data_IF_224650820081
#
_entry.id   IF_224650820081
#
_cell.length_a   1.000
_cell.length_b   1.000
_cell.length_c   1.000
_cell.angle_alpha   90.00
_cell.angle_beta   90.00
_cell.angle_gamma   90.00
#
_symmetry.space_group_name_H-M   'P 1'
#
loop_
_entity.id
_entity.type
_entity.pdbx_description
1 polymer ?
#
# COMPACT_ATOMS: atom_id res chain seq x y z
N UNK A 1 -15.27 -18.79 -10.59
CA UNK A 1 -14.95 -17.53 -10.40
C UNK A 1 -13.80 -17.01 -10.16
N UNK A 2 -13.01 -14.97 -10.09
CA UNK A 2 -12.44 -14.41 -9.25
C UNK A 2 -13.02 -13.96 -9.12
N UNK A 3 -12.22 -13.84 -7.71
CA UNK A 3 -13.02 -12.35 -6.69
C UNK A 3 -12.04 -10.86 -6.80
N UNK A 4 -12.36 -10.10 -7.01
CA UNK A 4 -11.82 -8.60 -6.88
C UNK A 4 -11.75 -7.61 -6.19
N UNK A 5 -11.11 -7.18 -4.78
CA UNK A 5 -10.98 -6.33 -3.81
C UNK A 5 -11.47 -4.89 -4.34
N UNK A 6 -12.12 -4.34 -4.14
CA UNK A 6 -11.77 -2.41 -4.39
C UNK A 6 -11.23 -2.28 -3.23
N UNK A 7 -11.53 -0.55 -3.69
CA UNK A 7 -10.82 0.22 -2.67
C UNK A 7 -11.13 0.59 -1.01
N UNK A 8 -12.68 -0.08 -1.44
CA UNK A 8 -13.60 0.69 -0.05
C UNK A 8 -13.89 2.32 0.00
N UNK A 9 -14.26 2.78 0.94
CA UNK A 9 -14.87 4.43 1.01
C UNK A 9 -13.08 5.23 0.06
N UNK A 10 -13.15 6.24 -0.69
CA UNK A 10 -12.67 6.91 -0.29
C UNK A 10 -12.09 7.76 0.68
N UNK A 11 -10.63 7.91 0.54
CA UNK A 11 -9.35 8.15 1.41
C UNK A 11 -8.87 9.46 1.05
N UNK A 12 -8.38 10.19 1.51
CA UNK A 12 -7.25 11.23 1.59
C UNK A 12 -6.19 10.82 1.11
N UNK A 13 -5.33 11.25 -0.16
CA UNK A 13 -4.48 10.58 -0.46
C UNK A 13 -4.01 9.43 -1.35
N UNK A 14 -5.83 8.88 -1.22
CA UNK A 14 -6.15 7.82 -2.57
C UNK A 14 -6.80 8.41 -3.96
N UNK A 15 -6.10 7.92 -4.87
CA UNK A 15 -7.40 8.39 -6.33
C UNK A 15 -7.99 7.64 -6.94
N UNK A 16 -8.27 7.94 -7.99
CA UNK A 16 -9.65 6.97 -8.77
C UNK A 16 -8.59 6.00 -9.15
N UNK A 17 -7.37 5.70 -9.42
CA UNK A 17 -6.00 4.84 -9.93
C UNK A 17 -6.85 3.42 -9.08
N UNK A 18 -6.74 3.09 -8.52
CA UNK A 18 -7.43 2.16 -7.44
C UNK A 18 -8.61 1.68 -8.09
N UNK A 19 -9.72 2.20 -8.05
CA UNK A 19 -10.99 2.03 -9.39
C UNK A 19 -10.71 1.75 -10.05
N UNK A 20 -10.17 2.07 -11.45
CA UNK A 20 -9.70 2.25 -12.61
C UNK A 20 -9.04 0.79 -12.87
N UNK A 21 -7.97 0.54 -12.10
CA UNK A 21 -7.03 -0.88 -11.95
C UNK A 21 -8.51 -2.35 -11.90
N UNK A 22 -9.22 -1.95 -10.88
CA UNK A 22 -10.41 -3.04 -10.33
C UNK A 22 -11.18 -3.02 -11.54
N UNK A 23 -11.26 -2.06 -12.14
CA UNK A 23 -12.45 -1.81 -13.42
C UNK A 23 -12.14 -2.76 -15.10
N UNK A 24 -10.69 -2.28 -15.08
CA UNK A 24 -9.62 -3.38 -16.01
C UNK A 24 -9.77 -4.81 -16.23
N UNK A 25 -9.07 -5.05 -14.33
CA UNK A 25 -9.06 -6.07 -13.90
C UNK A 25 -10.49 -7.24 -14.14
N UNK A 26 -11.64 -6.43 -13.92
CA UNK A 26 -13.02 -7.50 -14.45
C UNK A 26 -13.23 -7.29 -15.59
N UNK A 27 -12.88 -6.36 -16.44
CA UNK A 27 -13.27 -6.38 -17.77
C UNK A 27 -12.55 -7.21 -18.30
N UNK A 28 -10.96 -7.36 -18.05
CA UNK A 28 -9.54 -8.27 -18.75
C UNK A 28 -10.37 -10.08 -18.04
N UNK A 29 -10.43 -10.21 -16.79
CA UNK A 29 -10.86 -11.43 -16.67
C UNK A 29 -11.97 -12.30 -16.66
N UNK A 30 -13.12 -10.94 -17.42
CA UNK A 30 -14.37 -11.53 -17.56
C UNK A 30 -14.98 -12.30 -19.06
N UNK A 31 -13.64 -12.11 -19.96
CA UNK A 31 -13.20 -12.59 -21.00
C UNK A 31 -12.91 -14.73 -20.50
N UNK A 32 -13.12 -14.87 -19.41
CA UNK A 32 -12.56 -15.99 -19.47
C UNK A 32 -13.18 -16.64 -18.51
N UNK A 33 -13.33 -15.94 -16.79
CA UNK A 33 -13.99 -16.03 -15.59
C UNK A 33 -15.13 -15.34 -15.26
N UNK A 34 -15.94 -16.16 -14.68
CA UNK A 34 -16.92 -14.95 -13.96
C UNK A 34 -16.62 -14.28 -12.90
N UNK A 35 -16.77 -12.80 -12.56
CA UNK A 35 -16.08 -11.89 -11.88
C UNK A 35 -16.61 -11.48 -11.02
N UNK A 36 -16.33 -11.48 -9.56
CA UNK A 36 -16.72 -11.37 -8.65
C UNK A 36 -15.98 -9.57 -8.01
N UNK A 37 -17.15 -8.55 -8.00
CA UNK A 37 -16.49 -7.35 -7.15
C UNK A 37 -17.08 -7.08 -5.97
N UNK A 38 -16.11 -6.63 -4.81
CA UNK A 38 -16.17 -6.53 -3.07
C UNK A 38 -15.47 -5.20 -3.40
N UNK A 39 -16.79 -4.41 -2.82
CA UNK A 39 -16.51 -3.04 -2.80
C UNK A 39 -17.68 -2.47 -1.74
N UNK A 40 -17.34 -1.02 -1.06
CA UNK A 40 -18.13 -0.30 -0.51
C UNK A 40 -18.34 1.05 -0.66
N UNK A 41 -17.30 1.18 -2.16
CA UNK A 41 -18.02 2.77 -2.54
C UNK A 41 -19.01 2.80 -2.89
N UNK A 42 -20.34 3.89 -2.69
CA UNK A 42 -21.61 4.05 -3.58
C UNK A 42 -21.52 5.03 -5.10
N UNK A 43 -20.37 5.40 -5.01
CA UNK A 43 -19.58 6.55 -6.27
C UNK A 43 -18.92 5.89 -6.81
N UNK A 44 -18.77 4.72 -7.42
CA UNK A 44 -17.48 4.70 -8.16
C UNK A 44 -18.03 3.12 -9.06
N UNK A 45 -17.18 3.26 -10.52
CA UNK A 45 -17.56 2.28 -11.57
C UNK A 45 -17.56 0.79 -10.99
N UNK A 46 -16.83 0.51 -10.20
CA UNK A 46 -16.50 -0.66 -9.57
C UNK A 46 -17.49 -1.49 -9.57
N UNK A 47 -18.55 -0.82 -8.58
CA UNK A 47 -20.16 -1.01 -7.72
C UNK A 47 -21.29 -0.13 -8.98
N UNK A 48 -21.07 -0.16 -10.38
CA UNK A 48 -21.62 -0.19 -11.03
C UNK A 48 -22.85 -1.66 -11.10
N UNK A 49 -23.61 -1.67 -11.54
CA UNK A 49 -24.89 -3.23 -11.42
C UNK A 49 -24.33 -4.00 -12.99
N UNK A 50 -23.94 -3.72 -13.82
CA UNK A 50 -23.70 -4.20 -14.59
C UNK A 50 -22.05 -4.49 -15.02
N UNK A 51 -21.04 -3.90 -14.28
CA UNK A 51 -19.76 -3.85 -14.35
C UNK A 51 -19.25 -5.48 -13.96
N UNK A 52 -19.60 -5.82 -13.13
CA UNK A 52 -19.29 -7.55 -13.12
C UNK A 52 -20.48 -8.20 -13.08
N UNK A 53 -20.16 -9.91 -12.89
CA UNK A 53 -21.15 -10.96 -13.01
C UNK A 53 -21.65 -10.88 -11.82
N UNK A 54 -21.20 -10.60 -10.66
CA UNK A 54 -21.96 -10.60 -9.44
C UNK A 54 -20.93 -9.00 -8.55
N UNK A 55 -22.13 -8.17 -7.95
CA UNK A 55 -21.44 -7.42 -6.94
C UNK A 55 -21.69 -7.77 -5.14
N UNK A 56 -21.04 -7.83 -4.64
CA UNK A 56 -20.76 -7.90 -2.74
C UNK A 56 -20.49 -6.19 -2.68
N UNK A 57 -21.55 -5.47 -2.19
CA UNK A 57 -21.66 -4.17 -1.48
C UNK A 57 -21.64 -4.02 -0.41
N UNK A 58 -20.15 -4.82 0.08
CA UNK A 58 -19.77 -4.58 1.60
C UNK A 58 -18.49 -4.48 1.97
N UNK A 59 -18.06 -4.07 3.56
CA UNK A 59 -17.28 -4.00 3.89
C UNK A 59 -15.92 -4.60 3.51
N UNK A 60 -14.73 -3.77 3.37
CA UNK A 60 -13.56 -4.91 3.01
C UNK A 60 -12.84 -4.94 4.68
N UNK A 61 -13.97 -6.08 5.20
CA UNK A 61 -13.30 -6.56 6.58
C UNK A 61 -13.17 -8.32 6.35
N UNK A 62 -12.02 -8.75 6.71
CA UNK A 62 -11.54 -10.17 6.59
C UNK A 62 -13.06 -11.00 6.94
N UNK A 63 -13.58 -10.78 7.93
CA UNK A 63 -14.70 -11.66 8.34
C UNK A 63 -15.73 -11.48 7.18
N UNK A 64 -15.69 -10.41 6.39
CA UNK A 64 -16.96 -10.20 5.35
C UNK A 64 -16.18 -10.93 3.98
N UNK A 65 -15.18 -10.91 3.86
CA UNK A 65 -14.22 -10.82 2.57
C UNK A 65 -14.71 -12.66 2.23
N UNK A 66 -13.72 -13.27 3.75
CA UNK A 66 -13.88 -15.17 3.74
C UNK A 66 -15.70 -15.45 3.73
N UNK A 67 -16.53 -14.60 4.01
CA UNK A 67 -17.75 -15.32 4.17
C UNK A 67 -18.44 -15.10 2.64
N UNK A 68 -18.01 -14.18 2.12
CA UNK A 68 -18.25 -13.38 0.60
C UNK A 68 -17.34 -15.32 -0.18
N UNK A 69 -16.32 -15.10 0.17
CA UNK A 69 -15.78 -16.36 -0.20
C UNK A 69 -15.86 -17.94 -0.29
N UNK A 70 -16.34 -18.13 1.31
CA UNK A 70 -16.91 -19.15 1.42
C UNK A 70 -18.57 -18.96 0.67
N UNK A 71 -19.26 -18.55 0.45
CA UNK A 71 -20.73 -18.89 -0.29
C UNK A 71 -20.21 -19.09 -1.58
N UNK A 72 -19.80 -18.32 -2.39
CA UNK A 72 -18.88 -18.39 -3.66
C UNK A 72 -18.83 -19.62 -4.02
N UNK A 73 -17.98 -20.19 -3.55
CA UNK A 73 -17.49 -21.71 -3.30
C UNK A 73 -18.39 -22.89 -3.03
N UNK A 74 -19.56 -22.66 -2.46
CA UNK A 74 -20.69 -23.28 -2.45
C UNK A 74 -21.37 -23.26 -3.73
N UNK A 75 -21.44 -22.40 -4.66
CA UNK A 75 -21.85 -22.10 -5.85
C UNK A 75 -21.10 -22.46 -7.07
N UNK A 76 -20.21 -22.71 -7.05
CA UNK A 76 -18.82 -23.24 -7.63
C UNK A 76 -17.72 -22.91 -7.33
N UNK A 77 -16.28 -23.07 -8.38
CA UNK A 77 -15.38 -23.23 -8.51
C UNK A 77 -14.74 -21.32 -8.17
N UNK A 78 -14.28 -21.59 -7.25
CA UNK A 78 -13.17 -20.17 -7.25
C UNK A 78 -11.68 -20.23 -7.12
N UNK A 79 -11.16 -19.86 -8.15
CA UNK A 79 -9.76 -19.77 -7.94
C UNK A 79 -8.88 -18.76 -7.41
N UNK A 80 -9.45 -17.71 -6.92
CA UNK A 80 -8.92 -17.08 -5.46
C UNK A 80 -9.89 -15.48 -5.18
N UNK A 81 -8.78 -14.70 -4.81
CA UNK A 81 -8.98 -13.37 -4.67
C UNK A 81 -7.41 -12.67 -5.12
N UNK A 82 -7.82 -11.39 -5.36
CA UNK A 82 -7.37 -10.63 -6.27
C UNK A 82 -7.39 -9.18 -5.30
N UNK A 83 -6.05 -9.09 -4.47
CA UNK A 83 -5.84 -7.84 -3.30
C UNK A 83 -5.40 -6.82 -3.80
N UNK A 84 -4.42 -7.03 -4.98
CA UNK A 84 -3.65 -5.56 -5.12
C UNK A 84 -3.79 -4.66 -5.89
N UNK A 85 -5.11 -4.06 -6.32
CA UNK A 85 -5.61 -3.26 -7.12
C UNK A 85 -6.30 -2.16 -6.38
N UNK A 86 -7.32 -2.42 -5.14
CA UNK A 86 -7.57 -1.84 -4.35
C UNK A 86 -6.80 -0.65 -3.55
N UNK A 87 -5.77 -0.90 -3.79
CA UNK A 87 -4.52 -0.02 -2.70
C UNK A 87 -4.66 -1.04 -1.29
N UNK A 88 -4.13 0.10 -0.13
CA UNK A 88 -4.13 -0.73 0.96
C UNK A 88 -4.82 -1.23 1.84
N UNK A 89 -6.15 -0.93 2.07
CA UNK A 89 -7.35 -1.32 2.25
C UNK A 89 -7.38 -3.15 2.09
N UNK A 90 -7.55 -3.43 0.76
CA UNK A 90 -7.71 -5.13 0.15
C UNK A 90 -6.27 -5.88 0.92
N UNK A 91 -5.02 -4.89 0.34
CA UNK A 91 -3.63 -5.39 0.69
C UNK A 91 -3.25 -6.02 1.95
N UNK A 92 -3.98 -5.36 2.76
CA UNK A 92 -3.71 -5.32 4.36
C UNK A 92 -3.82 -6.93 5.03
N UNK A 93 -5.10 -7.25 3.94
CA UNK A 93 -6.24 -8.70 4.10
C UNK A 93 -5.47 -9.69 3.61
N UNK A 94 -4.62 -9.72 2.86
CA UNK A 94 -3.66 -11.09 2.06
C UNK A 94 -3.16 -11.94 2.85
N UNK A 95 -2.73 -11.76 3.54
CA UNK A 95 -2.06 -12.39 5.03
C UNK A 95 -2.93 -13.59 5.37
N UNK A 96 -3.94 -12.67 6.39
CA UNK A 96 -4.86 -12.89 7.15
C UNK A 96 -6.05 -14.26 5.85
N UNK A 97 -6.53 -13.61 4.87
CA UNK A 97 -7.01 -14.43 3.48
C UNK A 97 -6.47 -15.92 3.61
N UNK A 98 -4.88 -15.33 3.13
CA UNK A 98 -3.96 -17.01 3.37
C UNK A 98 -4.43 -17.79 3.80
N UNK A 99 -3.83 -17.24 5.13
CA UNK A 99 -3.70 -18.27 6.35
C UNK A 99 -5.23 -18.63 6.88
N UNK A 100 -6.29 -18.74 6.41
CA UNK A 100 -7.65 -18.90 6.26
C UNK A 100 -7.94 -19.76 5.03
N UNK A 101 -6.63 -20.16 4.08
CA UNK A 101 -6.65 -21.06 3.23
C UNK A 101 -7.44 -20.49 1.92
N UNK A 102 -7.89 -19.06 1.82
CA UNK A 102 -8.28 -18.57 0.24
C UNK A 102 -7.04 -18.22 -0.05
N UNK A 103 -6.81 -18.82 -1.15
CA UNK A 103 -5.85 -18.51 -2.36
C UNK A 103 -5.82 -17.16 -2.97
N UNK A 104 -4.31 -16.58 -2.60
CA UNK A 104 -4.47 -15.05 -3.09
C UNK A 104 -3.58 -15.29 -4.66
N UNK A 105 -4.72 -14.39 -6.12
CA UNK A 105 -3.97 -14.69 -7.15
C UNK A 105 -2.98 -13.23 -6.91
N UNK A 106 -2.16 -13.24 -8.39
CA UNK A 106 -1.28 -12.48 -8.46
C UNK A 106 0.30 -12.46 -7.53
N UNK A 107 0.51 -11.51 -6.93
CA UNK A 107 1.58 -11.27 -6.10
C UNK A 107 1.17 -11.97 -4.75
N UNK A 108 2.33 -12.74 -4.30
CA UNK A 108 1.66 -13.29 -2.91
C UNK A 108 1.93 -12.76 -1.44
N UNK A 109 1.15 -12.81 -0.96
CA UNK A 109 1.75 -12.11 0.66
C UNK A 109 3.33 -12.21 1.02
N UNK A 110 3.98 -12.67 0.97
CA UNK A 110 4.81 -12.95 1.27
C UNK A 110 5.84 -12.03 0.59
N UNK A 111 5.74 -11.78 -0.72
CA UNK A 111 6.14 -10.40 -1.55
C UNK A 111 5.70 -9.30 -1.46
N UNK A 112 4.01 -9.39 -1.22
CA UNK A 112 2.98 -7.98 -0.50
C UNK A 112 4.54 -7.58 0.84
N UNK A 113 4.45 -8.54 1.74
CA UNK A 113 5.15 -8.09 2.98
C UNK A 113 6.94 -7.77 2.62
N UNK A 114 7.54 -7.90 1.57
CA UNK A 114 8.80 -8.04 1.75
C UNK A 114 9.16 -6.59 0.52
N UNK A 115 8.07 -6.17 0.03
CA UNK A 115 8.19 -5.00 -0.75
C UNK A 115 7.57 -3.80 0.03
N UNK A 116 6.66 -4.03 0.66
CA UNK A 116 5.89 -2.98 1.97
C UNK A 116 6.95 -2.47 3.42
N UNK A 117 7.53 -4.12 3.35
CA UNK A 117 8.88 -3.85 5.00
C UNK A 117 9.88 -3.74 4.62
N UNK A 118 10.72 -2.02 5.35
CA UNK A 118 11.08 -1.41 4.56
C UNK A 118 12.83 -2.02 4.97
N UNK A 119 13.02 -2.93 5.85
CA UNK A 119 13.87 -3.33 6.16
C UNK A 119 14.26 -4.60 5.36
N UNK A 120 12.85 -5.36 4.88
CA UNK A 120 13.10 -6.60 4.19
C UNK A 120 13.49 -6.32 2.64
N UNK A 121 13.11 -5.05 1.99
CA UNK A 121 12.81 -4.63 0.75
C UNK A 121 14.52 -3.83 0.72
N UNK A 122 15.00 -3.09 1.94
CA UNK A 122 16.65 -2.93 1.49
C UNK A 122 17.34 -3.88 1.77
N UNK A 123 16.67 -5.16 2.03
CA UNK A 123 17.89 -6.34 1.74
C UNK A 123 18.10 -6.40 0.70
N UNK A 124 16.97 -6.87 -0.42
CA UNK A 124 16.16 -7.46 -1.50
C UNK A 124 17.25 -6.57 -2.71
N UNK A 125 16.95 -4.74 -2.09
CA UNK A 125 17.95 -3.96 -3.15
C UNK A 125 18.97 -4.04 -2.91
N UNK A 126 20.24 -4.21 -1.70
CA UNK A 126 21.80 -4.86 -1.24
C UNK A 126 21.93 -6.46 -1.71
N UNK A 127 20.95 -7.09 -2.31
CA UNK A 127 21.50 -8.50 -2.87
C UNK A 127 21.31 -7.99 -4.13
N UNK A 128 20.54 -7.38 -4.32
CA UNK A 128 20.63 -6.97 -6.38
C UNK A 128 21.29 -5.66 -6.63
N UNK A 129 22.64 -5.36 -5.68
CA UNK A 129 23.52 -4.26 -6.19
C UNK A 129 22.99 -2.67 -6.05
N UNK A 130 21.59 -2.64 -6.08
CA UNK A 130 20.94 -1.47 -6.07
C UNK A 130 21.33 -0.56 -5.55
N UNK A 131 21.46 0.67 -5.98
CA UNK A 131 21.65 2.32 -4.57
C UNK A 131 20.60 2.11 -4.28
N UNK A 132 20.03 2.41 -2.97
CA UNK A 132 18.89 2.98 -2.15
C UNK A 132 19.31 4.46 -1.19
N UNK A 133 18.61 5.59 -1.31
CA UNK A 133 18.74 6.23 -0.40
C UNK A 133 18.99 5.64 0.79
N UNK A 134 20.01 6.64 2.19
CA UNK A 134 20.00 6.21 3.23
C UNK A 134 18.62 6.56 3.84
N UNK A 135 18.66 5.93 4.88
CA UNK A 135 17.82 6.19 5.98
C UNK A 135 17.77 5.47 7.12
N UNK A 136 17.00 6.17 7.95
CA UNK A 136 16.92 5.43 9.34
C UNK A 136 15.36 5.65 10.16
N UNK A 137 15.76 4.98 11.30
CA UNK A 137 13.95 5.38 12.51
C UNK A 137 14.61 5.93 13.75
N UNK A 138 13.41 6.71 14.32
CA UNK A 138 13.96 7.37 15.33
C UNK A 138 12.10 7.09 16.38
N UNK A 139 12.75 7.35 17.44
CA UNK A 139 12.03 7.20 18.39
C UNK A 139 11.44 7.93 19.67
N UNK A 140 12.76 9.01 19.01
CA UNK A 140 13.05 10.02 20.29
C UNK A 140 13.99 11.49 19.49
N UNK A 141 14.13 12.33 19.56
CA UNK A 141 14.52 13.51 19.45
C UNK A 141 16.10 13.22 18.82
N UNK A 142 16.62 12.67 19.83
CA UNK A 142 18.33 12.31 20.18
C UNK A 142 18.18 11.21 19.12
N UNK A 143 18.07 9.97 18.91
CA UNK A 143 17.67 8.88 17.97
C UNK A 143 17.67 9.74 16.34
N UNK A 144 16.90 10.55 16.38
CA UNK A 144 15.84 11.64 15.17
C UNK A 144 17.32 12.11 14.45
N UNK A 145 18.41 12.83 15.86
CA UNK A 145 19.53 13.48 15.10
C UNK A 145 20.77 12.75 15.09
N UNK A 146 20.68 11.56 15.29
CA UNK A 146 22.01 10.60 15.46
C UNK A 146 21.87 9.78 13.64
N UNK A 147 20.61 9.34 13.43
CA UNK A 147 20.03 9.14 12.28
C UNK A 147 19.88 10.32 11.09
N UNK A 148 19.71 11.72 11.49
CA UNK A 148 19.94 12.75 10.23
C UNK A 148 21.45 13.25 10.41
N UNK A 149 22.55 13.19 11.31
CA UNK A 149 24.08 13.39 11.33
C UNK A 149 24.45 12.27 10.43
N UNK A 150 24.00 10.40 10.79
CA UNK A 150 24.65 9.19 9.70
C UNK A 150 24.02 9.74 8.49
N UNK A 151 23.01 10.11 7.95
CA UNK A 151 22.76 10.13 6.68
C UNK A 151 22.95 11.70 6.44
N UNK A 152 23.05 12.36 6.55
CA UNK A 152 24.07 13.41 6.24
C UNK A 152 22.44 14.80 5.76
N UNK A 153 22.25 16.20 6.08
CA UNK A 153 21.49 17.12 5.52
C UNK A 153 21.34 17.02 3.85
N UNK A 154 20.21 17.63 3.23
CA UNK A 154 18.75 17.37 3.81
C UNK A 154 18.34 16.12 3.99
N UNK A 155 17.45 16.02 5.12
CA UNK A 155 16.93 14.70 5.27
C UNK A 155 15.21 15.19 4.93
N UNK A 156 14.41 13.93 4.58
CA UNK A 156 13.02 14.00 4.60
C UNK A 156 12.41 13.13 6.30
N UNK A 157 11.85 13.73 6.71
CA UNK A 157 11.15 13.31 7.95
C UNK A 157 9.85 13.03 7.50
N UNK A 158 9.25 11.60 8.07
CA UNK A 158 7.85 11.48 8.04
C UNK A 158 7.80 10.34 9.23
N UNK A 159 6.29 10.39 9.38
CA UNK A 159 5.61 9.45 10.58
C UNK A 159 5.69 7.94 9.59
N UNK A 160 5.66 6.87 10.30
CA UNK A 160 5.56 5.73 9.80
C UNK A 160 4.50 5.23 8.38
N UNK A 161 3.39 5.53 9.30
CA UNK A 161 2.12 5.39 8.88
C UNK A 161 1.02 6.23 8.36
N UNK A 162 2.14 7.06 7.21
CA UNK A 162 0.86 8.33 6.53
C UNK A 162 0.82 7.71 5.21
N UNK A 163 -0.22 8.42 4.71
CA UNK A 163 -0.69 8.26 3.63
C UNK A 163 -0.76 9.99 3.04
N UNK A 164 -0.45 10.17 1.83
CA UNK A 164 -0.86 11.11 1.06
C UNK A 164 0.23 12.19 1.75
N UNK A 165 1.27 12.34 1.81
CA UNK A 165 2.27 13.35 2.21
C UNK A 165 2.12 13.83 2.89
N UNK A 166 1.33 13.94 3.71
CA UNK A 166 0.80 14.42 5.12
C UNK A 166 1.88 14.25 6.16
N UNK A 167 1.98 15.30 6.86
CA UNK A 167 2.94 15.03 8.16
C UNK A 167 4.58 15.19 7.47
N UNK A 168 4.67 15.26 5.93
CA UNK A 168 6.39 15.05 5.75
C UNK A 168 7.00 16.24 5.27
N UNK A 169 8.76 16.36 6.07
CA UNK A 169 9.09 17.87 5.35
C UNK A 169 10.23 17.21 5.33
N UNK A 170 10.80 18.60 4.41
CA UNK A 170 12.50 18.24 4.45
C UNK A 170 12.88 19.18 5.28
N UNK A 171 14.06 18.53 5.73
CA UNK A 171 14.71 19.57 6.95
C UNK A 171 16.33 19.69 6.61
N UNK A 172 16.83 20.64 7.21
CA UNK A 172 17.73 21.21 6.19
C UNK A 172 18.84 21.29 7.58
N UNK A 173 18.63 21.47 8.68
CA UNK A 173 19.10 21.54 9.76
C UNK A 173 18.41 21.27 11.44
N UNK A 174 19.42 20.69 12.28
CA UNK A 174 19.30 20.43 13.54
C UNK A 174 17.78 20.91 14.41
N UNK A 175 18.03 22.24 14.37
CA UNK A 175 16.99 23.18 14.47
C UNK A 175 15.62 22.70 13.94
N UNK A 176 15.45 23.17 12.69
CA UNK A 176 14.03 22.73 12.11
C UNK A 176 13.30 21.38 12.24
N UNK A 177 14.89 19.63 12.53
CA UNK A 177 14.17 18.96 12.81
C UNK A 177 13.80 18.34 14.05
N UNK A 178 14.34 19.56 15.35
CA UNK A 178 13.93 19.82 16.92
C UNK A 178 12.61 19.86 16.56
N UNK A 179 12.08 20.91 16.10
CA UNK A 179 10.58 21.70 15.77
C UNK A 179 9.71 20.97 15.19
N UNK A 180 9.91 20.15 14.00
CA UNK A 180 9.60 18.82 13.52
C UNK A 180 9.30 17.67 14.56
N UNK A 181 9.94 17.17 14.85
CA UNK A 181 10.06 15.67 15.84
C UNK A 181 9.06 15.98 17.05
N UNK A 182 9.40 17.52 17.48
CA UNK A 182 8.36 17.76 19.05
C UNK A 182 6.96 17.55 18.54
N UNK A 183 6.74 18.90 17.16
CA UNK A 183 5.30 18.59 16.67
C UNK A 183 4.94 17.05 16.44
N UNK A 184 5.46 15.99 15.19
CA UNK A 184 5.25 14.85 15.18
C UNK A 184 5.56 13.98 16.76
N UNK A 185 5.56 13.88 17.70
CA UNK A 185 5.73 13.12 18.34
C UNK A 185 4.56 13.76 19.72
N UNK A 186 4.20 14.91 19.33
CA UNK A 186 3.21 15.27 20.48
C UNK A 186 1.78 14.92 19.58
N UNK A 187 1.98 14.96 17.96
CA UNK A 187 0.67 14.57 17.24
C UNK A 187 0.47 12.91 17.77
N UNK A 188 1.45 11.82 17.40
CA UNK A 188 1.49 10.99 17.71
C UNK A 188 1.02 9.89 19.21
N UNK A 189 1.22 10.83 19.99
CA UNK A 189 0.80 10.78 21.29
C UNK A 189 -0.86 11.11 21.59
N UNK A 190 -1.39 12.75 21.12
CA UNK A 190 -2.45 12.23 20.93
C UNK A 190 -3.46 11.43 20.37
N UNK A 191 -2.87 10.77 19.44
CA UNK A 191 -3.11 9.69 18.84
C UNK A 191 -3.17 7.82 19.22
N UNK A 192 -2.10 7.80 19.76
CA UNK A 192 -2.25 7.20 20.82
C UNK A 192 -3.42 6.61 21.70
N UNK A 193 -3.10 7.85 22.59
CA UNK A 193 -4.34 8.49 23.35
C UNK A 193 -5.89 8.35 23.48
N UNK A 194 -6.23 8.01 21.94
CA UNK A 194 -7.29 8.04 21.64
C UNK A 194 -7.80 7.05 20.67
N UNK A 195 -6.75 5.85 20.03
CA UNK A 195 -6.63 4.75 19.50
C UNK A 195 -6.07 3.88 20.44
N UNK A 196 -5.52 3.86 21.30
CA UNK A 196 -4.74 3.11 22.61
C UNK A 196 -3.70 2.41 21.68
N UNK A 197 -3.13 3.13 20.41
CA UNK A 197 -2.25 2.42 19.73
C UNK A 197 -0.53 2.84 20.28
N UNK A 198 0.00 2.38 20.25
CA UNK A 198 2.11 2.47 20.51
C UNK A 198 2.40 4.16 19.26
N UNK A 199 2.74 4.74 19.89
CA UNK A 199 3.46 5.68 19.20
C UNK A 199 4.65 5.00 18.00
N UNK A 200 4.06 5.43 16.51
CA UNK A 200 5.27 4.70 15.43
C UNK A 200 6.19 5.25 15.36
N UNK A 201 7.46 4.97 14.75
CA UNK A 201 8.62 5.32 14.81
C UNK A 201 8.33 6.49 13.83
N UNK A 202 9.54 7.66 14.03
CA UNK A 202 9.67 8.76 12.55
C UNK A 202 10.42 8.04 11.51
N UNK A 203 10.65 7.82 10.05
CA UNK A 203 11.53 7.16 9.47
C UNK A 203 11.87 9.06 9.28
N UNK A 204 13.23 9.02 8.79
CA UNK A 204 14.26 9.76 8.35
C UNK A 204 15.08 9.37 6.57
N UNK A 205 14.50 10.10 5.93
CA UNK A 205 15.62 9.23 4.64
C UNK A 205 16.13 10.65 4.18
N UNK A 206 17.18 10.84 3.26
CA UNK A 206 17.90 11.10 2.72
C UNK A 206 17.04 11.90 1.62
N UNK A 207 17.31 13.07 1.40
CA UNK A 207 16.57 13.93 0.64
C UNK A 207 17.33 14.08 -0.26
N UNK A 208 17.24 13.53 -1.15
CA UNK A 208 17.78 14.07 -2.73
C UNK A 208 17.06 14.82 -3.86
N UNK A 209 18.16 16.15 -3.81
CA UNK A 209 17.87 17.23 -4.59
C UNK A 209 18.21 17.50 -6.18
N UNK A 210 17.03 17.64 -6.62
CA UNK A 210 17.15 17.69 -8.43
C UNK A 210 17.14 16.31 -8.96
N UNK A 211 16.59 15.25 -8.19
CA UNK A 211 16.45 14.27 -8.83
C UNK A 211 15.01 14.10 -9.71
N UNK A 212 15.08 13.21 -10.83
CA UNK A 212 14.17 13.03 -11.74
C UNK A 212 13.07 11.93 -11.00
N UNK A 213 12.12 12.00 -10.88
CA UNK A 213 11.32 10.68 -10.22
C UNK A 213 10.44 10.43 -11.53
N UNK A 214 10.66 8.70 -11.44
CA UNK A 214 10.22 7.91 -12.40
C UNK A 214 9.35 6.45 -11.87
N UNK A 215 8.62 6.31 -12.58
CA UNK A 215 7.54 4.79 -12.17
C UNK A 215 7.74 4.36 -13.01
N UNK A 216 7.54 3.11 -13.02
CA UNK A 216 7.57 1.76 -13.74
C UNK A 216 6.34 0.79 -13.14
N UNK A 217 5.38 0.76 -14.34
CA UNK A 217 4.66 -0.51 -14.00
C UNK A 217 4.75 -1.75 -14.77
N UNK A 218 4.53 -2.88 -14.06
CA UNK A 218 5.47 -3.95 -14.95
C UNK A 218 4.54 -5.18 -14.07
N UNK A 219 4.63 -6.31 -14.92
CA UNK A 219 3.57 -7.27 -15.00
C UNK A 219 4.69 -8.32 -14.75
N UNK A 220 5.23 -9.79 -13.64
CA UNK A 220 5.84 -10.40 -13.96
C UNK A 220 5.06 -11.55 -13.82
N UNK A 221 4.72 -13.13 -14.61
CA UNK A 221 4.20 -13.92 -14.47
C UNK A 221 4.85 -15.10 -13.80
N UNK A 222 5.92 -15.41 -13.38
CA UNK A 222 6.88 -15.58 -12.70
C UNK A 222 8.20 -16.55 -13.52
N UNK A 223 7.52 -16.52 -14.96
CA UNK A 223 8.88 -16.89 -16.21
C UNK A 223 9.34 -15.06 -16.98
N UNK A 224 8.36 -14.41 -17.24
CA UNK A 224 8.64 -13.19 -18.30
C UNK A 224 8.42 -12.13 -16.94
N UNK A 225 9.09 -10.97 -17.43
CA UNK A 225 8.65 -9.50 -17.10
C UNK A 225 7.93 -8.43 -18.60
N UNK A 226 6.98 -7.99 -17.93
CA UNK A 226 6.44 -7.26 -19.22
C UNK A 226 5.98 -5.84 -18.03
N UNK A 227 6.98 -4.77 -19.35
CA UNK A 227 6.92 -3.37 -18.61
C UNK A 227 5.84 -2.83 -18.76
N UNK A 228 4.72 -2.24 -18.50
CA UNK A 228 3.63 -1.85 -19.00
C UNK A 228 3.65 -0.45 -19.23
N UNK A 229 4.29 0.65 -18.62
CA UNK A 229 4.71 2.01 -18.66
C UNK A 229 5.99 2.21 -17.92
N UNK A 230 6.06 3.50 -18.22
CA UNK A 230 7.55 4.15 -17.81
C UNK A 230 7.06 5.54 -17.90
N UNK A 231 6.64 6.07 -16.55
CA UNK A 231 6.28 7.76 -16.58
C UNK A 231 7.24 8.04 -15.49
N UNK A 232 7.49 9.62 -16.16
CA UNK A 232 8.56 10.82 -15.40
C UNK A 232 7.34 11.86 -14.62
N UNK A 233 7.57 12.12 -13.78
CA UNK A 233 6.70 12.86 -12.93
C UNK A 233 7.22 14.38 -13.86
N UNK A 234 6.04 15.18 -13.61
CA UNK A 234 5.72 16.52 -13.92
C UNK A 234 5.73 17.67 -12.89
N UNK A 235 6.40 17.60 -12.30
CA UNK A 235 6.35 18.12 -11.12
C UNK A 235 7.70 19.41 -10.78
#
# INVERSE_FOLDING_TARGET
AVIILGSGPNRIGQGIEFDYTCVHAVQELGKDYDTIMVNCNPETVSTDYDMSDRLYFEPLTFEDVLEIYEAEKKMGPVKGVIVQLGGQTPLSLAARLKAAGVPILGTTPESIDLAENRELFGEVLKKAEMNAPRYGTALSLEEAKEAAHRIGYPVLVRPSYVLGGRGMEIVYDDKQLNKYVDRALTEAKADTVVSGRLPSPLLIDKFLQDAIEIDVDALFDGEELYIGGIMEHVE
#
